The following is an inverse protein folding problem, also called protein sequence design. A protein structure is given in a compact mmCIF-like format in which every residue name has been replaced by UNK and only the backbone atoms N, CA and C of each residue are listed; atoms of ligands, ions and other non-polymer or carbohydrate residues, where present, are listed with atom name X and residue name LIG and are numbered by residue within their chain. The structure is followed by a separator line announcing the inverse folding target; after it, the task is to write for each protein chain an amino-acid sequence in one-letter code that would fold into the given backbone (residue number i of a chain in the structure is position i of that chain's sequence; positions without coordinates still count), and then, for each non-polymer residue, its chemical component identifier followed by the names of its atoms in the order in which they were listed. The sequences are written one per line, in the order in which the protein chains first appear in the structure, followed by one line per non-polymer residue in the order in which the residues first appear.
data_IF_195066626286
#
_entry.id   IF_195066626286
#
_cell.length_a   1.000
_cell.length_b   1.000
_cell.length_c   1.000
_cell.angle_alpha   90.00
_cell.angle_beta   90.00
_cell.angle_gamma   90.00
#
_symmetry.space_group_name_H-M   'P 1'
#
loop_
_entity.id
_entity.type
_entity.pdbx_description
1 polymer ?
#
# COMPACT_ATOMS: atom_id res chain seq x y z
N UNK A 1 -37.06 37.87 -3.13
CA UNK A 1 -36.40 37.13 -2.20
C UNK A 1 -35.92 35.88 -2.06
N UNK A 2 -35.66 34.68 -2.99
CA UNK A 2 -35.31 33.34 -2.87
C UNK A 2 -34.06 33.26 -3.58
N UNK A 3 -33.14 34.14 -3.63
CA UNK A 3 -31.57 33.67 -4.21
C UNK A 3 -30.62 33.94 -3.18
N UNK A 4 -30.76 34.45 -1.94
CA UNK A 4 -29.81 34.65 -0.87
C UNK A 4 -29.82 33.51 -0.20
N UNK A 5 -30.64 32.21 0.14
CA UNK A 5 -30.50 31.02 0.87
C UNK A 5 -29.64 30.32 0.05
N UNK A 6 -29.56 30.03 -0.52
CA UNK A 6 -28.47 29.42 -1.03
C UNK A 6 -26.94 29.64 -0.91
N UNK A 7 -26.62 30.59 -0.64
CA UNK A 7 -25.64 31.36 -0.55
C UNK A 7 -24.74 30.85 1.19
N UNK A 8 -25.75 30.67 2.16
CA UNK A 8 -25.73 30.69 3.32
C UNK A 8 -25.33 29.14 3.42
N UNK A 9 -25.42 28.36 3.10
CA UNK A 9 -25.59 26.48 2.59
C UNK A 9 -23.81 26.43 2.20
N UNK A 10 -23.38 27.32 1.66
CA UNK A 10 -22.00 26.65 0.89
C UNK A 10 -20.92 27.43 2.56
N UNK A 11 -21.26 28.29 3.07
CA UNK A 11 -20.52 28.93 4.46
C UNK A 11 -19.37 27.37 5.09
N UNK A 12 -20.47 26.28 5.97
CA UNK A 12 -19.68 25.80 6.53
C UNK A 12 -18.68 24.82 5.85
N UNK A 13 -18.85 24.32 4.76
CA UNK A 13 -17.87 23.64 4.11
C UNK A 13 -16.32 24.36 3.85
N UNK A 14 -16.47 25.25 3.74
CA UNK A 14 -15.07 26.06 3.45
C UNK A 14 -14.17 26.08 5.23
N UNK A 15 -14.43 26.10 5.80
CA UNK A 15 -14.42 25.40 7.66
C UNK A 15 -13.73 24.16 7.48
N UNK A 16 -14.59 23.24 7.16
CA UNK A 16 -13.81 21.99 7.46
C UNK A 16 -12.45 21.46 6.91
N UNK A 17 -12.95 21.73 5.26
CA UNK A 17 -11.68 21.75 4.70
C UNK A 17 -10.33 22.53 4.75
N UNK A 18 -10.68 24.32 5.25
CA UNK A 18 -9.57 24.98 5.75
C UNK A 18 -9.05 24.31 7.06
N UNK A 19 -9.05 23.93 7.97
CA UNK A 19 -8.64 23.11 9.40
C UNK A 19 -8.19 22.20 8.77
N UNK A 20 -8.63 20.92 7.95
CA UNK A 20 -7.55 20.02 7.55
C UNK A 20 -6.67 20.55 6.72
N UNK A 21 -6.73 21.22 6.13
CA UNK A 21 -5.75 21.56 5.32
C UNK A 21 -4.40 22.31 6.41
N UNK A 22 -4.50 22.93 7.23
CA UNK A 22 -3.78 23.87 8.24
C UNK A 22 -3.19 22.78 8.97
N UNK A 23 -3.79 21.12 9.69
CA UNK A 23 -3.23 20.53 10.09
C UNK A 23 -2.62 19.54 8.86
N UNK A 24 -2.59 19.35 8.24
CA UNK A 24 -1.60 18.15 7.53
C UNK A 24 -0.72 19.59 6.88
N UNK A 25 -0.96 20.52 7.04
CA UNK A 25 0.74 21.75 6.81
C UNK A 25 1.32 21.82 8.16
N UNK A 26 0.93 21.52 9.05
CA UNK A 26 1.71 21.17 10.71
C UNK A 26 2.44 20.22 10.54
N UNK A 27 1.49 18.66 10.00
CA UNK A 27 2.60 17.63 10.46
C UNK A 27 3.86 17.55 9.01
N UNK A 28 3.15 18.29 8.13
CA UNK A 28 3.96 18.34 6.79
C UNK A 28 5.15 18.90 7.63
N UNK A 29 4.95 20.04 7.88
CA UNK A 29 6.37 21.10 8.10
C UNK A 29 7.32 20.26 9.28
N UNK A 30 6.85 19.80 10.19
CA UNK A 30 7.47 19.04 11.22
C UNK A 30 8.38 17.80 10.19
N UNK A 31 7.90 17.27 9.36
CA UNK A 31 8.56 16.07 8.36
C UNK A 31 9.58 17.10 7.75
N UNK A 32 9.28 17.92 6.94
CA UNK A 32 10.36 19.01 6.23
C UNK A 32 11.37 19.16 6.68
N UNK A 33 11.01 19.94 8.52
CA UNK A 33 12.43 20.57 8.91
C UNK A 33 13.04 19.42 9.44
N UNK A 34 12.80 18.06 10.00
CA UNK A 34 13.23 17.03 10.19
C UNK A 34 14.25 16.73 9.14
N UNK A 35 13.62 16.55 7.92
CA UNK A 35 14.34 15.11 7.32
C UNK A 35 15.20 16.05 6.08
N UNK A 36 14.97 17.29 5.89
CA UNK A 36 15.38 18.54 5.30
C UNK A 36 15.40 17.82 3.40
N UNK A 37 14.34 17.56 3.26
CA UNK A 37 14.31 16.97 1.55
C UNK A 37 13.28 17.96 0.74
N UNK A 38 13.37 18.42 -0.42
CA UNK A 38 12.95 18.94 -1.71
C UNK A 38 11.82 18.50 -1.57
N UNK A 39 10.38 19.69 -1.36
CA UNK A 39 8.96 19.43 -1.02
C UNK A 39 8.63 19.48 -2.54
N UNK A 40 9.43 19.75 -3.49
CA UNK A 40 9.03 19.64 -5.09
C UNK A 40 9.39 17.81 -5.93
N UNK A 41 9.90 17.46 -4.52
CA UNK A 41 10.12 16.06 -4.60
C UNK A 41 9.10 15.09 -4.29
N UNK A 42 8.17 15.25 -3.58
CA UNK A 42 7.53 14.40 -2.95
C UNK A 42 6.42 14.22 -3.88
N UNK A 43 5.49 12.67 -4.21
CA UNK A 43 4.48 12.61 -4.97
C UNK A 43 3.55 12.69 -4.41
N UNK A 44 2.77 13.50 -4.53
CA UNK A 44 1.56 14.01 -3.22
C UNK A 44 0.74 13.64 -3.65
N UNK A 45 0.46 13.19 -4.83
CA UNK A 45 -1.01 11.85 -5.25
C UNK A 45 -0.71 10.82 -4.59
N UNK A 46 0.45 10.61 -3.95
CA UNK A 46 0.12 9.32 -3.21
C UNK A 46 0.67 9.73 -1.40
N UNK A 47 0.76 11.06 -1.28
CA UNK A 47 0.54 10.92 0.18
C UNK A 47 -0.70 10.70 0.81
N UNK A 48 -0.35 10.12 2.13
CA UNK A 48 -1.51 9.40 3.11
C UNK A 48 -0.97 9.59 4.53
N UNK A 49 -2.48 9.98 4.83
CA UNK A 49 -2.04 10.02 6.68
C UNK A 49 -3.42 9.25 7.28
N UNK A 50 -3.62 8.75 7.83
CA UNK A 50 -4.07 8.06 8.80
C UNK A 50 -3.70 7.98 10.40
N UNK A 51 -5.02 8.56 11.22
CA UNK A 51 -5.07 7.60 12.41
C UNK A 51 -5.32 6.27 12.79
N UNK A 52 -4.97 5.82 13.63
CA UNK A 52 -5.12 4.57 14.47
C UNK A 52 -6.02 4.15 14.91
N UNK A 53 -6.59 3.37 15.31
CA UNK A 53 -8.16 2.67 15.81
C UNK A 53 -7.45 2.54 17.38
N UNK A 54 -6.82 1.76 17.55
CA UNK A 54 -5.91 1.42 18.99
C UNK A 54 -4.95 2.94 19.44
N UNK A 55 -4.50 3.44 18.79
CA UNK A 55 -3.63 4.33 18.73
C UNK A 55 -3.76 5.45 18.75
N UNK A 56 -4.76 6.74 19.58
CA UNK A 56 -5.26 7.54 18.88
C UNK A 56 -4.48 8.90 19.16
N UNK A 57 -2.85 9.13 19.76
CA UNK A 57 -2.28 9.61 20.02
C UNK A 57 -1.00 9.82 18.49
N UNK A 58 -1.31 9.05 17.89
CA UNK A 58 -0.48 9.57 16.52
C UNK A 58 -1.23 9.08 15.73
N UNK A 59 -0.97 9.64 14.34
CA UNK A 59 -1.07 9.56 12.77
C UNK A 59 0.08 8.84 12.04
N UNK A 60 -0.11 7.91 11.02
CA UNK A 60 1.16 7.32 10.65
C UNK A 60 0.73 8.15 9.00
N UNK A 61 2.47 8.32 9.01
CA UNK A 61 2.35 9.45 7.27
C UNK A 61 3.21 8.33 6.37
N UNK A 62 2.73 8.57 5.32
CA UNK A 62 3.13 7.73 4.17
C UNK A 62 3.55 8.58 3.03
N UNK A 63 4.45 8.42 2.45
CA UNK A 63 4.72 9.43 1.10
C UNK A 63 6.18 8.78 0.61
N UNK A 64 5.96 9.01 -0.98
CA UNK A 64 7.26 9.05 -1.62
C UNK A 64 7.78 10.22 -2.17
N UNK A 65 9.26 9.88 -1.71
CA UNK A 65 9.83 10.81 -2.64
C UNK A 65 10.58 10.49 -4.16
N UNK A 66 10.15 11.16 -4.99
CA UNK A 66 10.92 11.03 -6.82
C UNK A 66 12.32 11.12 -6.34
N UNK A 67 13.07 9.86 -7.12
CA UNK A 67 14.77 10.23 -7.11
C UNK A 67 15.14 9.93 -8.69
N UNK A 68 15.58 10.63 -9.45
CA UNK A 68 15.53 10.36 -10.94
C UNK A 68 16.93 9.82 -11.07
N UNK A 69 16.81 8.05 -11.56
CA UNK A 69 17.63 7.49 -11.97
C UNK A 69 18.06 7.51 -13.58
N UNK A 70 19.11 7.14 -13.97
CA UNK A 70 19.10 7.00 -15.55
C UNK A 70 18.16 7.08 -16.47
N UNK A 71 17.68 5.44 -16.19
CA UNK A 71 16.80 4.61 -16.79
C UNK A 71 15.14 4.61 -15.98
N UNK A 72 15.39 4.96 -15.01
CA UNK A 72 13.95 4.78 -13.97
C UNK A 72 13.57 5.76 -13.34
N UNK A 73 12.39 5.64 -12.78
CA UNK A 73 11.93 6.39 -11.61
C UNK A 73 11.97 5.66 -10.12
N UNK A 74 12.76 6.27 -9.59
CA UNK A 74 13.02 5.60 -7.84
C UNK A 74 12.29 6.25 -7.18
N UNK A 75 11.32 5.62 -5.88
CA UNK A 75 11.01 6.37 -5.01
C UNK A 75 11.70 5.88 -3.78
N UNK A 76 12.01 6.96 -3.02
CA UNK A 76 12.09 6.91 -1.15
C UNK A 76 10.94 6.93 -0.42
N UNK A 77 11.03 5.89 0.40
CA UNK A 77 9.85 5.32 1.14
C UNK A 77 10.08 6.37 2.52
N UNK A 78 9.11 7.23 2.50
CA UNK A 78 9.14 8.11 4.19
C UNK A 78 7.56 7.25 5.08
N UNK A 79 7.93 6.24 5.93
CA UNK A 79 6.74 6.44 6.54
C UNK A 79 7.17 6.72 8.04
N UNK A 80 6.36 7.72 8.41
CA UNK A 80 6.39 8.50 9.79
C UNK A 80 5.55 8.12 10.93
N UNK A 81 5.59 7.75 11.85
CA UNK A 81 4.91 8.10 13.24
C UNK A 81 4.98 9.51 13.60
N UNK A 82 3.90 9.87 13.73
CA UNK A 82 3.69 11.22 14.31
C UNK A 82 2.75 11.63 15.73
N UNK A 83 3.19 12.08 16.51
CA UNK A 83 2.53 12.22 18.21
C UNK A 83 1.97 13.54 17.97
N UNK A 84 0.38 13.28 18.01
CA UNK A 84 -0.23 14.81 17.72
C UNK A 84 -0.25 15.42 18.78
N UNK A 85 0.24 15.24 20.56
CA UNK A 85 -0.28 15.45 21.36
C UNK A 85 1.25 16.72 21.88
N UNK A 86 2.64 15.44 21.15
CA UNK A 86 3.94 16.45 21.43
C UNK A 86 3.91 17.27 20.36
N UNK A 87 3.24 16.99 19.00
CA UNK A 87 3.20 17.26 17.68
C UNK A 87 4.70 17.67 17.06
N UNK A 88 5.20 15.96 17.29
CA UNK A 88 7.24 15.71 17.17
C UNK A 88 6.75 14.70 15.91
N UNK A 89 7.68 13.57 15.40
CA UNK A 89 7.84 12.68 15.27
C UNK A 89 8.24 11.46 15.79
N UNK A 90 7.67 10.55 16.38
CA UNK A 90 8.18 9.92 17.62
C UNK A 90 9.44 8.80 16.87
N UNK A 91 8.69 8.09 15.63
CA UNK A 91 9.17 6.97 14.78
C UNK A 91 9.44 7.33 13.74
N UNK A 92 10.10 6.58 12.75
CA UNK A 92 10.40 7.03 11.68
C UNK A 92 11.08 5.55 10.56
N UNK A 93 10.96 5.07 9.71
CA UNK A 93 11.60 4.56 8.18
C UNK A 93 11.68 5.89 7.18
N UNK A 94 12.54 5.37 6.49
CA UNK A 94 13.40 5.58 5.33
C UNK A 94 14.07 4.60 4.84
N UNK A 95 13.04 4.28 3.39
CA UNK A 95 13.56 3.01 2.57
C UNK A 95 14.03 3.84 1.46
N UNK A 96 15.56 3.97 1.15
CA UNK A 96 16.22 4.48 -0.63
C UNK A 96 15.91 3.64 -0.95
N UNK A 97 14.96 4.30 -2.48
CA UNK A 97 14.55 3.56 -3.84
C UNK A 97 14.07 2.09 -3.33
N UNK A 98 13.09 2.05 -2.51
CA UNK A 98 12.23 1.14 -1.66
C UNK A 98 11.05 1.27 -2.67
N UNK A 99 10.71 2.29 -3.85
CA UNK A 99 9.54 1.50 -4.67
C UNK A 99 9.78 2.33 -5.77
N UNK A 100 9.81 1.54 -7.18
CA UNK A 100 10.45 1.47 -8.13
C UNK A 100 9.33 1.49 -9.49
N UNK A 101 9.32 2.25 -10.43
CA UNK A 101 8.92 2.04 -11.54
C UNK A 101 9.40 1.68 -12.43
N UNK A 102 8.90 0.35 -13.33
CA UNK A 102 9.46 -0.49 -14.40
C UNK A 102 8.25 -0.47 -15.59
N UNK A 103 8.94 -1.12 -16.48
CA UNK A 103 7.76 -1.78 -17.31
C UNK A 103 6.90 -2.96 -16.81
N UNK A 104 6.88 -3.90 -15.66
CA UNK A 104 6.16 -4.72 -15.27
C UNK A 104 5.31 -4.01 -14.44
N UNK A 105 5.64 -2.46 -14.26
CA UNK A 105 4.54 -1.64 -13.18
C UNK A 105 4.94 -0.44 -12.33
N UNK A 106 3.96 0.52 -12.61
CA UNK A 106 3.95 2.19 -11.81
C UNK A 106 3.30 2.09 -10.77
N UNK A 107 4.42 2.64 -9.56
CA UNK A 107 3.81 2.90 -8.55
C UNK A 107 2.57 3.60 -8.61
N UNK A 108 1.39 3.03 -8.23
CA UNK A 108 -0.45 3.61 -8.52
C UNK A 108 -0.87 3.94 -6.97
N UNK A 109 -0.63 3.76 -6.17
CA UNK A 109 -1.53 3.75 -5.05
C UNK A 109 -0.57 3.84 -3.34
N UNK A 110 -1.26 4.53 -2.73
CA UNK A 110 -0.64 4.14 -1.00
C UNK A 110 -1.66 3.70 0.09
N UNK A 111 -1.40 3.08 0.39
CA UNK A 111 -2.57 3.00 2.10
C UNK A 111 -2.37 2.55 2.86
N UNK A 112 -2.50 3.46 4.00
CA UNK A 112 -2.00 3.27 5.41
C UNK A 112 -3.23 2.48 6.40
N UNK A 113 -3.52 1.48 7.03
CA UNK A 113 -4.73 0.59 7.67
C UNK A 113 -4.79 1.35 8.37
N UNK A 114 -6.03 1.54 9.67
CA UNK A 114 -6.92 2.35 10.71
C UNK A 114 -6.34 0.85 11.66
N UNK A 115 -6.24 -0.28 11.29
CA UNK A 115 -5.68 -0.98 12.17
C UNK A 115 -4.23 -1.29 12.67
N UNK A 116 -3.96 -1.97 13.23
CA UNK A 116 -2.77 -2.22 14.33
C UNK A 116 -2.84 -3.54 14.76
N UNK A 117 -2.44 -4.33 13.95
CA UNK A 117 -2.49 -5.90 14.79
C UNK A 117 -1.07 -6.23 15.92
N UNK A 118 -1.23 -6.81 17.04
CA UNK A 118 -0.31 -7.07 17.71
C UNK A 118 0.34 -8.29 17.22
N UNK A 119 1.52 -8.12 16.68
CA UNK A 119 2.57 -9.00 16.60
C UNK A 119 3.48 -9.75 18.16
N UNK A 120 3.57 -9.21 18.71
CA UNK A 120 3.78 -9.60 20.14
C UNK A 120 3.27 -9.10 21.45
N UNK A 121 4.36 -9.19 22.88
CA UNK A 121 3.30 -8.69 23.50
C UNK A 121 3.61 -6.97 23.86
N UNK A 122 4.83 -6.31 23.20
CA UNK A 122 4.65 -4.83 22.44
C UNK A 122 5.10 -4.59 21.22
N UNK A 123 4.79 -5.22 20.17
CA UNK A 123 4.71 -4.97 19.12
C UNK A 123 3.78 -4.82 18.73
N UNK A 124 3.42 -3.74 18.17
CA UNK A 124 2.29 -3.41 17.61
C UNK A 124 2.34 -2.92 16.26
N UNK A 125 2.10 -3.46 15.07
CA UNK A 125 2.62 -3.28 13.43
C UNK A 125 1.59 -2.23 12.90
N UNK A 126 2.71 -1.49 12.11
CA UNK A 126 1.81 -0.25 11.49
C UNK A 126 1.86 -0.63 10.12
N UNK A 127 0.92 -0.74 9.33
CA UNK A 127 0.21 -1.20 8.12
C UNK A 127 0.17 -0.53 6.66
N UNK A 128 1.26 -0.84 5.71
CA UNK A 128 1.14 -0.25 4.67
C UNK A 128 1.18 -1.08 3.64
N UNK A 129 -0.18 -0.58 2.85
CA UNK A 129 -0.22 -1.51 1.13
C UNK A 129 -0.01 -0.60 0.28
N UNK A 130 0.77 -0.95 -0.51
CA UNK A 130 1.82 -0.32 -1.82
C UNK A 130 0.95 -1.15 -3.03
N UNK A 131 0.47 -0.45 -4.29
CA UNK A 131 -0.48 -1.06 -5.60
C UNK A 131 0.36 -0.66 -6.69
N UNK A 132 0.58 -1.19 -7.46
CA UNK A 132 1.41 -1.62 -8.66
C UNK A 132 0.62 -1.62 -9.48
N UNK A 133 0.47 -0.80 -10.92
CA UNK A 133 0.05 -1.80 -11.87
C UNK A 133 0.66 -1.10 -13.23
N UNK A 134 0.60 -1.50 -14.32
CA UNK A 134 0.86 -0.94 -15.94
C UNK A 134 -0.24 -0.83 -16.59
N UNK A 135 -0.04 0.35 -17.76
CA UNK A 135 -1.24 0.31 -18.63
C UNK A 135 -1.60 -0.13 -19.76
N UNK A 136 -0.84 -1.05 -20.02
CA UNK A 136 -0.06 -2.18 -20.76
C UNK A 136 -1.86 -3.03 -21.29
N UNK A 137 -2.72 -3.09 -22.36
CA UNK A 137 -3.79 -3.93 -22.44
C UNK A 137 -3.53 -4.89 -23.02
N UNK A 138 -2.69 -5.21 -23.58
CA UNK A 138 -2.12 -6.63 -24.16
C UNK A 138 -1.73 -7.85 -22.58
N UNK A 139 -0.51 -7.28 -22.00
CA UNK A 139 -0.26 -7.34 -20.82
C UNK A 139 -0.14 -6.78 -19.75
N UNK A 140 -1.67 -6.98 -19.03
CA UNK A 140 -2.01 -6.24 -18.26
C UNK A 140 -1.37 -6.70 -16.79
N UNK A 141 -0.84 -6.28 -15.96
CA UNK A 141 -0.38 -6.61 -14.70
C UNK A 141 -1.33 -5.57 -13.11
N UNK A 142 -0.76 -6.52 -12.02
CA UNK A 142 -1.67 -4.83 -10.84
C UNK A 142 -1.02 -6.24 -9.78
N UNK A 143 -0.41 -5.68 -8.61
CA UNK A 143 0.25 -6.31 -7.64
C UNK A 143 -0.28 -5.14 -6.37
N UNK A 144 -0.05 -5.73 -5.14
CA UNK A 144 -0.62 -4.99 -3.86
C UNK A 144 0.59 -5.92 -2.93
N UNK A 145 1.48 -4.76 -2.35
CA UNK A 145 2.48 -5.65 -1.59
C UNK A 145 2.26 -4.65 0.09
N UNK A 146 1.90 -5.51 1.14
CA UNK A 146 1.83 -5.49 2.29
C UNK A 146 3.18 -5.15 3.12
N UNK A 147 2.97 -4.67 3.86
CA UNK A 147 4.57 -4.00 4.54
C UNK A 147 4.04 -3.87 5.98
N UNK A 148 4.49 -4.91 7.00
CA UNK A 148 4.65 -3.80 8.46
C UNK A 148 5.66 -3.63 8.90
N UNK A 149 5.51 -2.41 9.73
CA UNK A 149 6.44 -2.17 10.90
C UNK A 149 6.22 -1.87 11.92
N UNK A 150 7.16 -1.96 12.85
CA UNK A 150 7.23 -1.86 14.24
C UNK A 150 7.95 -1.28 14.84
N UNK A 151 8.12 -0.37 15.68
CA UNK A 151 8.49 0.25 16.49
C UNK A 151 9.97 -0.24 17.35
N UNK A 152 10.94 0.32 17.05
CA UNK A 152 12.57 -0.04 17.68
C UNK A 152 13.21 1.15 17.71
N UNK A 153 13.12 1.71 19.41
CA UNK A 153 14.18 2.73 19.46
C UNK A 153 13.50 3.87 18.85
N UNK A 154 13.64 4.73 18.27
CA UNK A 154 13.71 6.41 17.74
C UNK A 154 13.17 5.55 16.16
N UNK A 155 13.18 4.41 15.35
CA UNK A 155 12.90 3.76 14.16
C UNK A 155 11.67 3.18 14.05
N UNK A 156 11.55 2.99 13.02
CA UNK A 156 10.23 2.13 12.46
C UNK A 156 11.56 1.00 11.43
N UNK A 157 11.00 -0.21 12.65
CA UNK A 157 11.53 -1.30 11.48
C UNK A 157 10.40 -2.31 10.24
N UNK A 158 10.90 -2.43 8.92
CA UNK A 158 10.34 -3.32 8.82
C UNK A 158 10.55 -4.65 9.09
N UNK A 159 9.45 -5.13 9.06
CA UNK A 159 9.06 -6.85 10.02
C UNK A 159 8.92 -7.62 8.84
N UNK A 160 7.67 -7.43 7.81
CA UNK A 160 7.25 -8.06 6.72
C UNK A 160 6.80 -7.38 5.89
N UNK A 161 6.97 -7.73 4.27
CA UNK A 161 6.77 -7.17 3.29
C UNK A 161 6.30 -8.72 2.13
N UNK A 162 5.05 -8.47 1.70
CA UNK A 162 4.95 -9.72 0.98
C UNK A 162 3.72 -9.10 0.22
N UNK A 163 3.68 -9.67 -1.05
CA UNK A 163 2.60 -9.03 -1.65
C UNK A 163 1.38 -10.50 -1.76
N UNK A 164 -0.09 -9.79 -1.29
CA UNK A 164 -1.06 -10.23 -0.54
C UNK A 164 -2.21 -10.08 -1.94
N UNK A 165 -1.78 -9.38 -3.14
CA UNK A 165 -2.34 -9.61 -4.52
C UNK A 165 -1.54 -9.79 -5.43
N UNK A 166 -1.41 -10.24 -6.86
CA UNK A 166 -0.73 -9.90 -7.95
C UNK A 166 -1.77 -10.94 -8.68
N UNK A 167 -1.61 -9.95 -10.57
CA UNK A 167 -1.93 -10.83 -11.26
C UNK A 167 -0.99 -10.34 -12.47
N UNK A 168 -0.88 -11.05 -13.32
CA UNK A 168 -0.48 -10.70 -14.86
C UNK A 168 -0.80 -11.65 -15.83
N UNK A 169 -1.37 -11.01 -17.05
CA UNK A 169 -1.67 -11.75 -17.79
C UNK A 169 -1.20 -11.22 -19.46
N UNK A 170 -1.81 -12.29 -20.35
CA UNK A 170 -0.95 -12.09 -21.65
C UNK A 170 -2.27 -12.27 -22.66
N UNK A 171 -2.63 -11.31 -23.22
CA UNK A 171 -4.48 -11.20 -23.84
C UNK A 171 -3.55 -10.91 -25.36
N UNK A 172 -4.05 -11.98 -26.28
CA UNK A 172 -4.28 -11.55 -27.87
C UNK A 172 -5.35 -11.28 -27.84
N UNK A 173 -5.34 -10.51 -28.90
CA UNK A 173 -6.81 -9.83 -29.93
C UNK A 173 -6.14 -10.59 -31.16
N UNK A 174 -6.42 -12.04 -31.25
CA UNK A 174 -6.88 -12.07 -33.08
C UNK A 174 -7.75 -11.76 -33.92
N UNK A 175 -7.65 -10.30 -34.35
CA UNK A 175 -8.59 -10.11 -35.52
C UNK A 175 -8.94 -8.56 -35.22
N UNK A 176 -10.36 -8.40 -36.08
CA UNK A 176 -11.04 -6.72 -36.21
C UNK A 176 -11.60 -6.63 -34.54
N UNK A 177 -11.48 -7.35 -33.88
CA UNK A 177 -12.12 -7.17 -32.68
C UNK A 177 -11.75 -5.84 -31.55
N UNK A 178 -12.35 -5.14 -31.54
CA UNK A 178 -11.94 -3.70 -30.69
C UNK A 178 -10.99 -4.19 -29.59
N UNK A 179 -11.37 -4.75 -28.91
CA UNK A 179 -11.10 -5.61 -27.32
C UNK A 179 -10.81 -7.18 -27.58
N UNK A 180 -9.19 -7.18 -26.89
CA UNK A 180 -8.64 -8.64 -27.16
C UNK A 180 -9.74 -9.52 -26.10
N UNK A 181 -9.67 -10.33 -26.37
CA UNK A 181 -10.90 -11.13 -25.87
C UNK A 181 -10.16 -12.84 -25.52
N UNK A 182 -9.10 -13.09 -25.64
CA UNK A 182 -7.82 -14.45 -25.89
C UNK A 182 -7.09 -14.54 -24.94
N UNK A 183 -6.53 -15.45 -24.05
CA UNK A 183 -5.51 -15.14 -23.58
C UNK A 183 -5.21 -16.01 -22.09
N UNK A 184 -4.46 -15.87 -21.12
CA UNK A 184 -4.16 -16.42 -19.95
C UNK A 184 -3.61 -15.40 -19.03
N UNK A 185 -4.32 -15.51 -17.55
CA UNK A 185 -4.18 -14.55 -16.28
C UNK A 185 -3.89 -15.46 -15.39
N UNK A 186 -2.36 -15.10 -14.89
CA UNK A 186 -2.25 -15.49 -13.69
C UNK A 186 -2.53 -15.04 -12.72
N UNK A 187 -3.12 -15.28 -11.66
CA UNK A 187 -3.84 -14.53 -10.19
C UNK A 187 -3.31 -15.25 -8.96
N UNK A 188 -2.43 -14.42 -8.17
CA UNK A 188 -2.20 -14.95 -6.77
C UNK A 188 -3.16 -13.95 -5.43
N UNK A 189 -3.40 -14.43 -4.63
CA UNK A 189 -3.69 -13.74 -3.76
C UNK A 189 -3.78 -14.70 -2.11
N UNK A 190 -3.26 -13.65 -1.08
CA UNK A 190 -2.66 -14.08 0.49
C UNK A 190 -3.55 -13.77 1.15
N UNK A 191 -3.95 -14.49 2.09
CA UNK A 191 -4.62 -14.56 3.40
C UNK A 191 -3.52 -14.13 4.60
N UNK A 192 -2.98 -13.54 5.66
CA UNK A 192 -2.17 -13.03 6.85
C UNK A 192 -3.34 -13.54 8.13
N UNK A 193 -2.76 -14.40 8.60
CA UNK A 193 -3.39 -15.14 9.55
C UNK A 193 -2.27 -15.03 11.15
N UNK A 194 -2.16 -14.08 11.78
CA UNK A 194 -1.18 -14.15 13.04
C UNK A 194 -1.85 -15.09 14.08
N UNK A 195 -0.99 -15.96 14.38
CA UNK A 195 -1.19 -17.14 14.93
C UNK A 195 -1.51 -16.94 16.63
N UNK A 196 -2.33 -17.68 17.62
CA UNK A 196 -1.54 -17.25 18.84
C UNK A 196 -0.30 -18.39 19.27
N UNK A 197 0.22 -19.25 18.42
CA UNK A 197 1.66 -18.88 18.72
C UNK A 197 2.81 -18.31 18.86
N UNK A 198 3.16 -18.72 19.57
CA UNK A 198 4.57 -17.52 19.87
C UNK A 198 6.11 -18.09 19.67
N UNK A 199 7.20 -17.50 19.07
CA UNK A 199 8.51 -17.63 18.73
C UNK A 199 9.82 -16.76 18.94
N UNK A 200 10.30 -16.81 20.28
CA UNK A 200 10.96 -15.66 20.75
C UNK A 200 9.99 -14.30 20.94
N UNK A 201 8.80 -14.36 21.46
CA UNK A 201 8.01 -13.58 22.10
C UNK A 201 7.44 -12.77 20.78
N UNK A 202 7.36 -13.08 19.81
CA UNK A 202 6.40 -12.51 18.57
C UNK A 202 5.40 -13.79 18.27
N UNK A 203 4.27 -13.60 17.47
CA UNK A 203 3.44 -14.51 17.15
C UNK A 203 4.04 -14.80 15.78
N UNK A 204 3.72 -15.94 15.60
CA UNK A 204 3.54 -16.92 14.27
C UNK A 204 2.91 -16.07 13.32
N UNK A 205 2.71 -15.79 11.77
CA UNK A 205 2.03 -14.93 10.81
C UNK A 205 1.73 -16.91 9.50
N UNK A 206 0.40 -17.16 9.76
CA UNK A 206 0.33 -17.76 8.60
C UNK A 206 -0.58 -17.31 7.35
N UNK A 207 0.32 -17.44 6.06
CA UNK A 207 0.11 -17.11 4.97
C UNK A 207 -0.84 -17.91 4.46
N UNK A 208 -1.95 -17.76 3.82
CA UNK A 208 -2.61 -18.99 2.76
C UNK A 208 -2.73 -18.52 1.59
N UNK A 209 -2.08 -18.71 0.64
CA UNK A 209 -1.58 -17.93 -0.31
C UNK A 209 -2.41 -18.84 -1.39
N UNK A 210 -3.16 -18.59 -2.53
CA UNK A 210 -4.56 -19.23 -3.35
C UNK A 210 -3.62 -18.74 -4.89
N UNK A 211 -2.98 -19.43 -5.71
CA UNK A 211 -2.31 -19.16 -6.84
C UNK A 211 -3.54 -19.95 -7.87
N UNK A 212 -4.10 -19.17 -8.84
CA UNK A 212 -5.53 -19.31 -10.47
C UNK A 212 -4.86 -18.98 -11.64
N UNK A 213 -4.76 -20.04 -12.17
CA UNK A 213 -4.59 -19.93 -13.68
C UNK A 213 -6.14 -19.55 -14.32
N UNK A 214 -5.84 -18.75 -15.33
CA UNK A 214 -6.93 -18.04 -15.81
C UNK A 214 -7.53 -18.31 -17.21
N UNK A 215 -8.04 -18.90 -17.99
CA UNK A 215 -8.11 -18.63 -19.54
C UNK A 215 -9.08 -17.84 -19.72
N UNK A 216 -8.84 -16.50 -20.60
CA UNK A 216 -9.90 -15.56 -20.96
C UNK A 216 -10.38 -16.19 -22.65
N UNK A 217 -11.66 -16.10 -22.31
CA UNK A 217 -12.17 -16.63 -24.02
C UNK A 217 -13.41 -15.84 -24.08
N UNK A 218 -14.15 -15.97 -25.58
CA UNK A 218 -15.25 -15.33 -25.70
C UNK A 218 -16.20 -16.75 -25.65
N UNK A 219 -17.37 -16.12 -25.04
CA UNK A 219 -18.40 -17.19 -25.02
C UNK A 219 -18.83 -17.32 -26.28
N UNK A 220 -20.76 -17.68 -26.20
CA UNK A 220 -20.95 -17.99 -27.47
C UNK A 220 -21.98 -17.22 -27.62
N UNK A 221 -22.38 -16.09 -26.75
CA UNK A 221 -22.44 -14.87 -27.15
C UNK A 221 -21.87 -13.63 -27.52
N UNK A 222 -20.34 -14.46 -27.67
CA UNK A 222 -19.33 -13.03 -27.90
C UNK A 222 -18.97 -12.13 -27.10
N UNK A 223 -19.04 -12.17 -25.35
CA UNK A 223 -18.60 -11.76 -24.31
C UNK A 223 -16.95 -12.17 -24.14
N UNK A 224 -16.32 -11.59 -23.26
CA UNK A 224 -15.19 -11.40 -22.68
C UNK A 224 -15.45 -12.36 -21.40
N UNK A 225 -14.85 -13.62 -21.14
CA UNK A 225 -15.53 -14.41 -20.32
C UNK A 225 -14.42 -15.33 -19.47
N UNK A 226 -13.79 -15.22 -18.31
CA UNK A 226 -12.71 -15.51 -17.67
C UNK A 226 -12.99 -17.18 -17.00
N UNK A 227 -12.66 -18.08 -17.29
CA UNK A 227 -12.43 -19.61 -16.82
C UNK A 227 -11.41 -19.78 -15.67
N UNK A 228 -11.67 -20.25 -14.98
CA UNK A 228 -10.15 -20.89 -14.05
C UNK A 228 -10.03 -22.29 -14.49
N UNK A 229 -8.79 -22.63 -14.86
CA UNK A 229 -8.46 -23.85 -15.15
C UNK A 229 -7.51 -24.36 -14.65
N UNK A 230 -6.65 -24.14 -13.15
CA UNK A 230 -6.28 -24.33 -12.08
C UNK A 230 -6.30 -23.36 -11.17
N UNK A 231 -6.11 -24.10 -10.06
CA UNK A 231 -6.13 -23.19 -8.59
C UNK A 231 -5.24 -24.36 -7.62
N UNK A 232 -4.11 -23.60 -6.89
CA UNK A 232 -3.09 -23.80 -5.92
C UNK A 232 -3.13 -23.44 -4.82
N UNK A 233 -3.50 -23.95 -3.44
CA UNK A 233 -3.18 -23.37 -2.66
C UNK A 233 -1.87 -23.93 -1.62
N UNK A 234 -1.22 -23.13 -0.79
CA UNK A 234 -0.13 -22.88 -0.17
C UNK A 234 0.13 -22.48 0.68
N UNK A 235 0.08 -22.97 2.29
CA UNK A 235 -0.23 -22.73 3.61
C UNK A 235 1.54 -22.45 3.81
N UNK A 236 2.08 -21.15 4.27
CA UNK A 236 3.40 -20.58 4.25
C UNK A 236 2.75 -20.21 5.86
N UNK A 237 4.23 -20.94 6.91
CA UNK A 237 4.12 -20.37 7.81
C UNK A 237 5.57 -19.28 8.54
N UNK A 238 5.48 -18.41 8.99
CA UNK A 238 6.63 -17.00 8.77
C UNK A 238 6.79 -17.09 10.41
N UNK A 239 8.04 -17.02 10.39
CA UNK A 239 8.56 -16.62 11.99
C UNK A 239 9.10 -15.57 11.81
N UNK A 240 9.42 -14.78 13.17
CA UNK A 240 10.37 -13.89 13.81
C UNK A 240 11.27 -14.18 13.74
N UNK A 241 12.39 -13.79 12.90
CA UNK A 241 13.91 -14.33 13.05
C UNK A 241 15.04 -13.30 12.32
N UNK A 242 15.62 -12.60 13.03
CA UNK A 242 16.82 -11.75 12.78
C UNK A 242 16.46 -10.33 11.96
N UNK A 243 14.91 -9.94 12.80
CA UNK A 243 14.74 -8.31 12.45
C UNK A 243 13.27 -8.51 11.69
N UNK A 244 12.98 -9.19 11.28
CA UNK A 244 11.98 -9.79 9.72
C UNK A 244 11.02 -10.94 9.74
N UNK A 245 9.48 -11.34 9.48
CA UNK A 245 9.35 -12.60 9.42
C UNK A 245 9.75 -13.05 7.90
N UNK A 246 10.10 -14.33 8.14
CA UNK A 246 10.48 -15.58 7.26
C UNK A 246 9.91 -16.76 7.42
N UNK A 247 9.66 -17.55 6.33
CA UNK A 247 9.37 -18.50 6.10
C UNK A 247 10.31 -19.54 6.85
N UNK A 248 9.21 -20.24 7.24
CA UNK A 248 10.12 -21.54 8.25
C UNK A 248 10.90 -22.67 7.56
#
# INVERSE_FOLDING_TARGET
MKKFIYLLLLLPMFGVAQEQLQNESAIFKAIEAKFKFDRRQVYWALYTERGLKEDTIHKLVVFPLKKRSKDKMLYDAYVVLYNLQKQMIDNYYIGEGEWEDSDRGRLQGLEVASQTPLLGKKAIAYQVRVFFSNADKNKPMGSEVLTYFITKGKKLQKVLNTHIFSYTADISGGGTAKTPCEGEKKEMSSKLHISEHKVRGFYTIEETRVTKQIKIERDAEGFCTERMVDSKEDVIQMQYKKGKYQPQ
#
